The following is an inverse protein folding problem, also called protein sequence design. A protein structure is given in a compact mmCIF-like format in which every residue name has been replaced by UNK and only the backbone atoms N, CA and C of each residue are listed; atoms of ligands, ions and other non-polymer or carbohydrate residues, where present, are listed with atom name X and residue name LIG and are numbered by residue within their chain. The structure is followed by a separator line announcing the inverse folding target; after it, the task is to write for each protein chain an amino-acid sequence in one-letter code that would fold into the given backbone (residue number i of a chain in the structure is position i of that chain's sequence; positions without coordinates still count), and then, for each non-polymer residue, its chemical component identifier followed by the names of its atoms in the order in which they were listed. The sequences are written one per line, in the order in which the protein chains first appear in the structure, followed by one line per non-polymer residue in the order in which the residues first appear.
data_IF_881161498028
#
_entry.id   IF_881161498028
#
_cell.length_a   1.000
_cell.length_b   1.000
_cell.length_c   1.000
_cell.angle_alpha   90.00
_cell.angle_beta   90.00
_cell.angle_gamma   90.00
#
_symmetry.space_group_name_H-M   'P 1'
#
loop_
_entity.id
_entity.type
_entity.pdbx_description
1 polymer ?
#
# COMPACT_ATOMS: atom_id res chain seq x y z
N UNK A 1 -6.69 -2.51 14.61
CA UNK A 1 -6.87 -2.77 12.92
C UNK A 1 -5.04 -3.74 12.92
N UNK A 2 -5.70 -4.85 12.86
CA UNK A 2 -4.98 -6.38 12.73
C UNK A 2 -5.41 -7.27 11.53
N UNK A 3 -4.45 -7.39 10.94
CA UNK A 3 -5.38 -8.54 9.52
C UNK A 3 -5.52 -9.67 9.84
N UNK A 4 -6.21 -10.15 10.91
CA UNK A 4 -6.85 -11.34 11.51
C UNK A 4 -7.68 -12.11 10.72
N UNK A 5 -7.78 -11.43 9.85
CA UNK A 5 -9.28 -11.92 8.23
C UNK A 5 -8.60 -11.88 7.00
N UNK A 6 -8.01 -12.73 6.34
CA UNK A 6 -7.46 -13.30 5.53
C UNK A 6 -8.70 -12.00 4.13
N UNK A 7 -8.02 -11.57 2.76
CA UNK A 7 -9.39 -11.55 2.32
C UNK A 7 -9.87 -12.79 1.56
N UNK A 8 -11.22 -12.62 1.43
CA UNK A 8 -12.31 -13.53 1.36
C UNK A 8 -12.85 -13.56 -0.42
N UNK A 9 -12.57 -12.62 -0.91
CA UNK A 9 -12.99 -12.24 -2.12
C UNK A 9 -11.87 -12.48 -3.69
N UNK A 10 -12.25 -13.79 -3.73
CA UNK A 10 -11.85 -14.38 -4.72
C UNK A 10 -11.95 -13.78 -6.35
N UNK A 11 -13.12 -12.75 -6.34
CA UNK A 11 -13.03 -12.09 -7.60
C UNK A 11 -11.72 -10.77 -7.40
N UNK A 12 -11.56 -10.74 -6.81
CA UNK A 12 -9.70 -9.66 -6.95
C UNK A 12 -8.85 -10.55 -7.20
N UNK A 13 -7.77 -9.97 -7.85
CA UNK A 13 -6.81 -10.14 -7.74
C UNK A 13 -5.88 -10.69 -6.21
N UNK A 14 -6.02 -9.68 -5.36
CA UNK A 14 -5.28 -9.96 -4.28
C UNK A 14 -5.91 -11.62 -3.51
N UNK A 15 -7.10 -11.31 -3.47
CA UNK A 15 -8.06 -12.79 -2.97
C UNK A 15 -7.26 -13.80 -3.30
N UNK A 16 -6.96 -13.79 -5.11
CA UNK A 16 -6.66 -15.10 -5.97
C UNK A 16 -5.24 -15.47 -5.26
N UNK A 17 -4.33 -14.56 -5.52
CA UNK A 17 -3.39 -14.57 -4.95
C UNK A 17 -2.67 -15.39 -3.66
N UNK A 18 -3.49 -14.73 -2.95
CA UNK A 18 -3.31 -14.80 -0.99
C UNK A 18 -4.30 -16.62 -1.28
N UNK A 19 -5.16 -17.36 -1.74
CA UNK A 19 -5.84 -18.56 -2.14
C UNK A 19 -4.49 -19.40 -2.74
N UNK A 20 -3.72 -18.78 -3.95
CA UNK A 20 -2.74 -19.60 -4.46
C UNK A 20 -1.13 -19.52 -3.51
N UNK A 21 -1.01 -18.52 -2.61
CA UNK A 21 -0.07 -18.74 -1.49
C UNK A 21 -0.08 -19.44 -0.48
N UNK A 22 -1.24 -19.75 -0.04
CA UNK A 22 -2.53 -20.68 0.98
C UNK A 22 -2.19 -22.45 0.46
N UNK A 23 -2.71 -22.57 -0.41
CA UNK A 23 -2.48 -23.80 -1.33
C UNK A 23 -0.92 -24.68 -1.69
N UNK A 24 -0.44 -23.36 -2.36
CA UNK A 24 1.66 -23.77 -1.66
C UNK A 24 1.99 -24.14 -0.71
N UNK A 25 1.33 -23.26 0.49
CA UNK A 25 2.28 -23.80 1.72
C UNK A 25 1.42 -24.68 2.50
N UNK A 26 0.35 -25.12 1.85
CA UNK A 26 -0.40 -26.34 2.66
C UNK A 26 0.34 -27.65 1.95
N UNK A 27 0.90 -27.24 0.57
CA UNK A 27 1.32 -28.57 -0.35
C UNK A 27 2.50 -28.78 -0.11
N UNK A 28 3.86 -27.98 0.58
CA UNK A 28 4.76 -27.53 1.33
C UNK A 28 4.62 -28.73 2.83
N UNK A 29 3.60 -28.10 3.53
CA UNK A 29 3.07 -28.99 4.58
C UNK A 29 3.31 -30.63 4.40
N UNK A 30 2.43 -30.85 3.28
CA UNK A 30 2.61 -32.14 3.06
C UNK A 30 3.41 -32.71 2.76
N UNK A 31 4.20 -32.07 1.53
CA UNK A 31 5.45 -32.88 1.15
C UNK A 31 6.18 -32.99 2.51
N UNK A 32 6.56 -32.44 3.52
CA UNK A 32 6.95 -31.89 4.71
C UNK A 32 6.87 -33.22 5.59
N UNK A 33 5.55 -33.49 5.85
CA UNK A 33 5.09 -35.14 6.29
C UNK A 33 5.60 -36.24 5.26
N UNK A 34 5.67 -35.78 4.29
CA UNK A 34 5.51 -37.16 3.48
C UNK A 34 7.35 -37.41 3.50
N UNK A 35 8.16 -36.78 3.47
CA UNK A 35 9.56 -36.85 3.33
C UNK A 35 9.82 -37.22 4.63
N UNK A 36 9.35 -36.44 5.88
CA UNK A 36 9.84 -37.02 7.29
C UNK A 36 9.13 -38.41 7.39
N UNK A 37 7.96 -39.14 6.77
CA UNK A 37 7.72 -40.71 6.99
C UNK A 37 7.84 -41.13 6.05
N UNK A 38 8.88 -40.93 5.10
CA UNK A 38 9.30 -41.71 3.69
C UNK A 38 9.59 -42.98 4.16
N UNK A 39 8.76 -43.72 3.30
CA UNK A 39 8.93 -45.09 3.49
C UNK A 39 9.53 -45.03 1.58
N UNK A 40 10.66 -46.23 1.90
CA UNK A 40 10.96 -46.04 0.15
C UNK A 40 10.43 -47.26 -0.53
N UNK A 41 8.93 -47.04 -0.76
CA UNK A 41 7.74 -47.62 -1.61
C UNK A 41 7.93 -46.81 -3.05
N UNK A 42 7.39 -47.41 -3.77
CA UNK A 42 7.60 -47.26 -5.01
C UNK A 42 6.00 -46.11 -5.09
N UNK A 43 4.94 -46.54 -4.42
CA UNK A 43 3.80 -45.49 -4.09
C UNK A 43 4.50 -44.52 -3.68
N UNK A 44 5.18 -44.25 -2.63
CA UNK A 44 5.64 -43.07 -2.15
C UNK A 44 6.92 -42.25 -2.62
N UNK A 45 7.67 -42.58 -3.44
CA UNK A 45 8.56 -42.07 -4.25
C UNK A 45 7.33 -41.33 -5.71
N UNK A 46 6.30 -42.28 -6.00
CA UNK A 46 5.32 -41.46 -6.82
C UNK A 46 4.29 -40.55 -6.48
N UNK A 47 4.04 -40.33 -5.53
CA UNK A 47 3.45 -39.37 -4.61
C UNK A 47 4.42 -38.05 -4.14
N UNK A 48 5.02 -38.52 -4.03
CA UNK A 48 6.33 -37.31 -3.65
C UNK A 48 6.79 -36.75 -5.06
N UNK A 49 7.10 -36.94 -5.96
CA UNK A 49 7.08 -36.92 -7.50
C UNK A 49 5.62 -35.98 -7.77
N UNK A 50 4.86 -36.13 -7.62
CA UNK A 50 2.88 -35.70 -8.21
C UNK A 50 2.75 -34.50 -7.03
N UNK A 51 3.74 -34.33 -5.79
CA UNK A 51 3.47 -33.17 -5.07
C UNK A 51 4.79 -32.44 -5.18
N UNK A 52 5.74 -33.27 -5.65
CA UNK A 52 7.01 -31.47 -6.27
C UNK A 52 5.94 -30.96 -7.69
N UNK A 53 5.76 -31.88 -8.56
CA UNK A 53 5.32 -31.69 -9.73
C UNK A 53 4.29 -30.19 -9.58
N UNK A 54 3.10 -30.78 -8.49
CA UNK A 54 2.22 -29.65 -8.16
C UNK A 54 2.84 -28.49 -7.54
N UNK A 55 3.62 -28.16 -7.20
CA UNK A 55 4.45 -27.42 -6.15
C UNK A 55 5.12 -25.98 -7.65
N UNK A 56 5.29 -27.17 -8.19
CA UNK A 56 6.13 -26.23 -9.39
C UNK A 56 5.14 -25.82 -10.58
N UNK A 57 4.25 -26.46 -10.91
CA UNK A 57 2.90 -25.85 -11.03
C UNK A 57 2.03 -24.38 -10.49
N UNK A 58 2.11 -25.07 -9.41
CA UNK A 58 1.30 -23.66 -8.61
C UNK A 58 2.21 -22.33 -8.56
N UNK A 59 3.48 -22.50 -8.43
CA UNK A 59 4.61 -21.15 -8.13
C UNK A 59 4.80 -20.81 -9.95
N UNK A 60 4.26 -21.54 -10.67
CA UNK A 60 4.65 -21.17 -12.24
C UNK A 60 2.61 -20.08 -12.49
N UNK A 61 2.36 -20.85 -11.73
CA UNK A 61 0.23 -20.34 -11.35
C UNK A 61 0.67 -18.73 -10.87
N UNK A 62 1.31 -18.75 -9.98
CA UNK A 62 1.25 -17.45 -9.39
C UNK A 62 2.37 -16.50 -9.88
N UNK A 63 3.39 -16.74 -10.37
CA UNK A 63 3.89 -16.04 -11.83
C UNK A 63 2.81 -14.98 -12.52
N UNK A 64 1.93 -15.91 -13.32
CA UNK A 64 1.14 -15.49 -13.81
C UNK A 64 -0.15 -14.63 -13.57
N UNK A 65 -0.50 -15.55 -12.47
CA UNK A 65 -1.66 -14.57 -11.89
C UNK A 65 -1.46 -13.28 -11.09
N UNK A 66 -0.09 -13.01 -10.88
CA UNK A 66 0.46 -11.56 -10.43
C UNK A 66 0.43 -11.18 -11.49
N UNK A 67 0.44 -10.79 -12.66
CA UNK A 67 0.80 -10.29 -13.49
C UNK A 67 -0.89 -10.35 -14.89
N UNK A 68 -1.84 -11.11 -14.16
CA UNK A 68 -3.09 -10.96 -15.35
C UNK A 68 -3.73 -9.89 -14.96
N UNK A 69 -4.39 -9.40 -15.88
CA UNK A 69 -5.44 -7.93 -15.25
C UNK A 69 -6.44 -8.63 -14.97
N UNK A 70 -7.45 -8.26 -14.09
CA UNK A 70 -8.74 -8.86 -13.62
C UNK A 70 -9.69 -8.68 -14.88
N UNK A 71 -10.39 -9.57 -14.94
CA UNK A 71 -11.41 -9.62 -15.72
C UNK A 71 -12.51 -8.28 -15.31
N UNK A 72 -12.62 -7.76 -16.09
CA UNK A 72 -13.80 -6.18 -15.83
C UNK A 72 -15.45 -7.35 -15.14
N UNK A 73 -15.18 -6.51 -13.72
CA UNK A 73 -16.04 -7.02 -12.89
C UNK A 73 -16.58 -5.47 -12.26
N UNK A 74 -16.81 -4.28 -12.76
CA UNK A 74 -17.28 -3.02 -12.43
C UNK A 74 -17.46 -2.48 -13.42
N UNK A 75 -18.01 -2.76 -14.64
CA UNK A 75 -19.08 -2.14 -15.40
C UNK A 75 -20.44 -1.99 -14.62
N UNK A 76 -20.32 -1.30 -13.91
CA UNK A 76 -21.65 -1.10 -13.62
C UNK A 76 -22.10 -0.24 -15.25
N UNK A 77 -23.03 -1.25 -15.33
CA UNK A 77 -23.79 -1.02 -16.56
C UNK A 77 -25.13 0.74 -16.70
N UNK A 78 -24.77 1.54 -16.74
CA UNK A 78 -25.31 2.10 -17.53
C UNK A 78 -24.85 2.90 -18.89
N UNK A 79 -26.18 2.76 -19.83
CA UNK A 79 -26.33 3.10 -21.22
C UNK A 79 -25.34 2.14 -22.00
N UNK A 80 -26.54 1.46 -22.21
CA UNK A 80 -26.18 1.27 -24.07
C UNK A 80 -27.27 2.29 -24.60
N UNK A 81 -27.27 3.29 -25.32
CA UNK A 81 -27.59 4.15 -25.55
C UNK A 81 -27.02 4.61 -26.56
N UNK A 82 -26.44 4.39 -28.30
CA UNK A 82 -25.75 5.46 -29.21
C UNK A 82 -24.65 5.51 -29.87
N UNK A 83 -25.08 4.39 -31.05
CA UNK A 83 -23.80 4.46 -32.01
C UNK A 83 -23.04 5.37 -32.51
N UNK A 84 -21.71 5.76 -32.99
CA UNK A 84 -21.16 6.07 -34.05
C UNK A 84 -19.90 5.44 -34.02
N UNK A 85 -19.13 4.94 -34.98
CA UNK A 85 -17.85 4.49 -35.23
C UNK A 85 -17.11 5.93 -35.55
N UNK A 86 -15.79 6.00 -34.73
CA UNK A 86 -14.47 6.76 -35.32
C UNK A 86 -13.37 6.24 -34.56
N UNK A 87 -12.09 5.22 -34.92
CA UNK A 87 -10.97 5.08 -34.54
C UNK A 87 -10.55 6.09 -33.87
N UNK A 88 -10.01 5.90 -32.52
CA UNK A 88 -8.72 6.45 -31.60
C UNK A 88 -8.43 5.16 -30.96
N UNK A 89 -7.17 5.25 -31.29
CA UNK A 89 -6.52 4.09 -30.43
C UNK A 89 -6.24 4.24 -29.03
N UNK A 90 -7.25 3.59 -28.58
CA UNK A 90 -7.37 2.97 -26.95
C UNK A 90 -5.60 2.68 -26.74
N UNK A 91 -5.09 3.72 -26.00
CA UNK A 91 -3.82 2.89 -25.66
C UNK A 91 -3.80 1.95 -24.83
N UNK A 92 -4.03 0.46 -24.92
CA UNK A 92 -4.31 -0.55 -23.88
C UNK A 92 -2.90 -1.11 -23.58
N UNK A 93 -1.97 -0.04 -23.37
CA UNK A 93 -0.96 -0.27 -22.17
C UNK A 93 -1.39 0.40 -20.90
N UNK A 94 -2.56 0.75 -20.49
CA UNK A 94 -3.12 1.58 -19.33
C UNK A 94 -3.83 0.75 -18.28
N UNK A 95 -3.92 -0.51 -18.57
CA UNK A 95 -4.31 -1.28 -17.68
C UNK A 95 -3.90 -3.30 -17.37
N UNK A 96 -2.43 -2.48 -17.35
CA UNK A 96 -1.10 -3.72 -16.88
C UNK A 96 -0.93 -2.77 -15.66
N UNK A 97 -1.65 -3.97 -14.95
CA UNK A 97 -0.62 -4.03 -12.99
C UNK A 97 -1.18 -3.31 -11.98
N UNK A 98 -2.28 -3.46 -11.74
CA UNK A 98 -3.17 -3.61 -10.09
C UNK A 98 -1.98 -3.68 -8.94
N UNK A 99 -1.64 -5.10 -9.15
CA UNK A 99 -0.50 -5.26 -8.32
C UNK A 99 0.93 -5.15 -8.01
N UNK A 100 1.33 -4.78 -9.22
CA UNK A 100 2.49 -3.91 -9.12
C UNK A 100 2.48 -2.41 -8.97
N UNK A 101 1.62 -2.25 -9.02
CA UNK A 101 1.19 -0.28 -8.46
C UNK A 101 1.15 -0.16 -7.37
N UNK A 102 1.12 -1.37 -6.47
CA UNK A 102 1.37 -1.35 -4.90
C UNK A 102 2.83 -1.25 -4.35
N UNK A 103 2.80 0.07 -4.36
CA UNK A 103 4.53 0.27 -4.00
C UNK A 103 4.78 0.12 -2.68
N UNK A 104 5.02 -1.06 -2.12
CA UNK A 104 5.49 -1.68 -0.21
C UNK A 104 6.79 -0.58 -0.28
N UNK A 105 6.66 -0.18 0.63
CA UNK A 105 8.05 0.50 2.04
C UNK A 105 8.88 -0.25 1.94
N UNK A 106 10.36 -0.48 1.81
CA UNK A 106 11.38 -1.64 2.11
C UNK A 106 11.39 -1.64 3.54
N UNK A 107 10.83 -1.20 4.50
CA UNK A 107 10.38 -0.98 6.11
C UNK A 107 9.83 -2.01 6.53
N UNK A 108 8.63 -2.26 5.74
CA UNK A 108 7.72 -3.20 5.57
C UNK A 108 8.55 -4.52 5.55
N UNK A 109 9.08 -4.68 4.22
CA UNK A 109 10.03 -5.91 4.12
C UNK A 109 10.88 -6.41 5.28
N UNK A 110 11.49 -5.45 5.56
CA UNK A 110 12.21 -5.77 6.85
C UNK A 110 11.95 -6.21 8.58
N UNK A 111 10.63 -5.59 8.56
CA UNK A 111 9.84 -6.30 9.42
C UNK A 111 9.19 -7.90 9.32
N UNK A 112 8.88 -7.94 7.71
CA UNK A 112 8.16 -9.56 7.58
C UNK A 112 9.73 -10.18 7.92
N UNK A 113 11.14 -10.28 7.69
CA UNK A 113 12.09 -10.70 7.72
C UNK A 113 12.35 -10.49 9.34
N UNK A 114 12.43 -9.72 10.33
CA UNK A 114 12.64 -10.13 11.06
C UNK A 114 11.48 -11.13 12.05
N UNK A 115 10.18 -11.24 10.95
CA UNK A 115 8.87 -11.98 12.33
C UNK A 115 8.07 -11.05 12.90
N UNK A 116 8.04 -9.57 12.24
CA UNK A 116 7.52 -8.80 13.12
C UNK A 116 6.22 -8.11 12.37
N UNK A 117 5.21 -8.04 13.13
CA UNK A 117 4.04 -7.85 12.46
C UNK A 117 4.16 -6.65 11.31
N UNK A 118 3.98 -6.47 10.46
CA UNK A 118 3.45 -5.04 9.43
C UNK A 118 2.87 -4.06 9.86
N UNK A 119 1.71 -4.18 11.01
CA UNK A 119 1.08 -3.45 11.47
C UNK A 119 1.34 -2.47 12.34
N UNK A 120 2.70 -2.79 12.68
CA UNK A 120 3.30 -2.10 13.68
C UNK A 120 4.14 -0.78 12.94
N UNK A 121 4.11 -1.17 11.94
CA UNK A 121 4.94 0.12 11.16
C UNK A 121 3.73 1.12 10.80
N UNK A 122 2.50 0.26 10.14
CA UNK A 122 1.74 1.54 9.75
C UNK A 122 1.38 1.96 11.01
N UNK A 123 1.63 1.78 12.35
CA UNK A 123 1.01 2.40 13.38
C UNK A 123 1.98 3.29 13.69
N UNK A 124 3.22 3.17 13.89
CA UNK A 124 4.22 3.68 14.04
C UNK A 124 4.84 5.02 13.11
N UNK A 125 4.46 5.16 12.14
CA UNK A 125 4.47 5.93 10.92
C UNK A 125 2.86 6.97 10.95
N UNK A 126 1.82 6.24 11.03
CA UNK A 126 0.65 7.53 11.47
C UNK A 126 1.52 8.02 12.89
N UNK A 127 1.66 7.20 14.26
CA UNK A 127 2.26 8.16 15.36
C UNK A 127 3.18 9.43 15.40
N UNK A 128 4.57 8.99 13.80
CA UNK A 128 5.12 9.67 13.86
C UNK A 128 4.76 11.32 12.77
N UNK A 129 3.68 10.85 12.04
CA UNK A 129 2.81 11.89 11.23
C UNK A 129 1.81 12.80 12.20
N UNK A 130 1.85 11.88 13.31
CA UNK A 130 0.84 12.59 14.22
C UNK A 130 1.47 14.02 14.85
N UNK A 131 3.29 12.89 14.95
CA UNK A 131 3.49 14.05 16.26
C UNK A 131 4.18 15.36 15.03
N UNK A 132 5.08 14.78 14.08
CA UNK A 132 5.31 16.11 13.26
C UNK A 132 4.55 16.98 12.97
N UNK A 133 2.91 16.70 12.52
CA UNK A 133 1.44 17.51 12.27
C UNK A 133 1.33 18.35 13.28
N UNK A 134 2.11 18.08 14.65
CA UNK A 134 1.18 18.61 15.69
C UNK A 134 2.68 19.67 16.25
N UNK A 135 3.56 19.23 15.91
CA UNK A 135 4.89 20.06 16.37
C UNK A 135 4.58 21.29 15.08
N UNK A 136 5.23 20.85 13.91
CA UNK A 136 4.42 21.87 12.96
C UNK A 136 3.68 23.22 13.11
N UNK A 137 2.26 22.45 13.76
CA UNK A 137 1.21 23.65 14.01
C UNK A 137 1.67 24.46 15.10
N UNK A 138 2.12 23.70 16.24
CA UNK A 138 2.86 24.66 17.41
C UNK A 138 4.09 25.40 16.99
N UNK A 139 4.82 25.12 16.23
CA UNK A 139 5.91 25.59 15.55
C UNK A 139 5.43 26.78 14.63
N UNK A 140 3.88 26.68 13.74
CA UNK A 140 3.43 27.97 13.35
C UNK A 140 2.97 28.76 14.32
N UNK A 141 2.16 28.44 15.37
CA UNK A 141 1.04 29.43 15.73
C UNK A 141 1.82 30.03 16.99
N UNK A 142 3.51 29.16 17.49
CA UNK A 142 4.41 30.42 18.20
C UNK A 142 5.07 31.60 17.55
N UNK A 143 5.19 31.10 16.17
CA UNK A 143 6.08 32.12 15.12
C UNK A 143 5.02 32.86 14.83
N UNK A 144 3.57 33.01 14.87
CA UNK A 144 2.50 33.84 14.68
C UNK A 144 2.59 34.63 15.74
N UNK A 145 2.37 33.98 16.99
CA UNK A 145 2.93 34.65 18.27
C UNK A 145 4.20 35.79 18.61
N UNK A 146 5.39 35.03 18.05
CA UNK A 146 6.58 35.86 18.24
C UNK A 146 6.31 37.25 17.05
N UNK A 147 5.82 36.97 15.92
CA UNK A 147 5.44 38.08 15.06
C UNK A 147 4.80 39.48 15.27
N UNK A 148 3.80 38.52 16.31
CA UNK A 148 2.64 39.88 17.03
C UNK A 148 3.49 40.50 17.87
N UNK A 149 3.76 39.88 18.99
CA UNK A 149 4.85 40.51 19.72
C UNK A 149 6.26 41.31 19.46
N UNK A 150 6.55 40.87 18.67
CA UNK A 150 8.20 41.96 17.83
C UNK A 150 7.43 42.91 17.33
N UNK A 151 6.33 42.90 16.57
CA UNK A 151 5.42 43.63 15.92
C UNK A 151 5.24 44.97 17.37
N UNK A 152 4.69 44.75 17.63
CA UNK A 152 3.96 45.48 19.23
C UNK A 152 5.35 46.19 19.83
N UNK A 153 6.35 45.32 20.04
CA UNK A 153 7.47 46.32 20.84
C UNK A 153 8.06 46.86 19.63
N UNK A 154 8.48 46.80 18.19
CA UNK A 154 8.55 47.89 17.27
C UNK A 154 8.31 49.07 17.17
N UNK A 155 6.57 48.83 16.90
CA UNK A 155 5.63 50.08 17.07
C UNK A 155 6.13 50.91 18.51
N UNK A 156 6.13 50.23 19.48
CA UNK A 156 6.34 51.28 20.86
C UNK A 156 7.74 51.64 20.95
N UNK A 157 8.85 51.46 20.82
CA UNK A 157 10.08 51.76 20.65
C UNK A 157 10.01 52.62 19.43
N UNK A 158 9.80 52.02 18.19
CA UNK A 158 9.77 53.46 16.79
C UNK A 158 8.25 53.55 16.41
N UNK A 159 7.69 54.47 16.95
CA UNK A 159 6.68 54.79 15.94
C UNK A 159 6.56 55.31 14.41
N UNK A 160 7.82 55.56 14.02
CA UNK A 160 7.61 55.93 12.26
C UNK A 160 7.71 54.49 11.67
N UNK A 161 7.87 53.87 12.39
CA UNK A 161 8.29 52.73 11.98
C UNK A 161 6.71 51.76 11.49
N UNK A 162 5.96 52.55 12.25
CA UNK A 162 4.44 51.69 12.45
C UNK A 162 3.91 51.10 11.42
N UNK A 163 3.66 52.03 9.75
CA UNK A 163 3.06 51.88 9.21
C UNK A 163 3.42 50.54 7.94
N UNK A 164 5.13 50.27 7.62
CA UNK A 164 6.09 49.30 7.47
C UNK A 164 5.60 48.01 7.97
N UNK A 165 5.51 48.24 9.34
CA UNK A 165 5.15 47.33 9.69
C UNK A 165 3.91 46.63 10.17
N UNK A 166 2.91 47.34 9.85
CA UNK A 166 1.82 46.70 9.83
C UNK A 166 1.62 45.92 8.12
N UNK A 167 2.21 46.80 7.34
CA UNK A 167 2.41 46.32 6.08
C UNK A 167 2.95 44.37 5.60
N UNK A 168 4.09 44.38 6.44
CA UNK A 168 4.53 43.62 6.77
C UNK A 168 3.51 42.22 6.91
N UNK A 169 2.80 42.64 8.36
CA UNK A 169 1.84 41.95 8.72
C UNK A 169 0.99 41.61 8.11
N UNK A 170 0.39 42.16 7.35
CA UNK A 170 -0.71 41.75 6.26
C UNK A 170 -0.36 41.15 5.49
N UNK A 171 0.95 40.93 4.69
CA UNK A 171 1.34 40.49 3.63
C UNK A 171 1.63 38.91 3.84
N UNK A 172 1.97 38.95 5.42
CA UNK A 172 2.04 38.08 6.05
C UNK A 172 1.48 36.94 6.22
N UNK A 173 0.04 37.23 7.08
CA UNK A 173 -1.02 36.88 7.20
C UNK A 173 -1.87 36.12 5.89
N UNK A 174 -1.52 36.29 4.89
CA UNK A 174 -2.06 35.93 3.53
C UNK A 174 -2.49 34.35 3.10
N UNK A 175 -4.09 34.05 3.29
CA UNK A 175 -4.76 33.46 2.27
C UNK A 175 -4.48 31.72 2.32
#
# INVERSE_FOLDING_TARGET
MTTETGFEDLNTQLGRTQQEISNIIETFIHLGVQVHDFKATDDAKLGLANNINKVINQLKSLESSANEPPADTDTLNINKADGNGNGSDVDIDDVSNKLSEINIPLEVLNYIEDGRNPDIYTREFIEVVRKINQYLNGKSIAFNKFKDILSSKIIKEFPDLQESVNEIKLKTDLN
#
